data_IF_968164479694
#
_entry.id   IF_968164479694
#
_cell.length_a   1.000
_cell.length_b   1.000
_cell.length_c   1.000
_cell.angle_alpha   90.00
_cell.angle_beta   90.00
_cell.angle_gamma   90.00
#
_symmetry.space_group_name_H-M   'P 1'
#
loop_
_entity.id
_entity.type
_entity.pdbx_description
1 polymer ?
#
# COMPACT_ATOMS: atom_id res chain seq x y z
N UNK A 1 25.77 55.26 35.00
CA UNK A 1 25.92 54.12 34.57
C UNK A 1 24.80 52.75 35.10
N UNK A 2 24.02 52.44 33.81
CA UNK A 2 23.69 51.30 33.67
C UNK A 2 23.58 51.39 32.23
N UNK A 3 23.43 50.94 30.88
CA UNK A 3 23.54 50.96 29.84
C UNK A 3 21.85 49.91 29.36
N UNK A 4 21.28 50.74 28.53
CA UNK A 4 20.16 50.36 27.53
C UNK A 4 20.90 48.81 26.93
N UNK A 5 20.53 47.59 27.08
CA UNK A 5 20.75 46.72 25.56
C UNK A 5 19.14 46.10 25.58
N UNK A 6 19.29 46.75 24.56
CA UNK A 6 17.66 46.03 24.13
C UNK A 6 17.91 45.19 22.72
N UNK A 7 17.57 43.60 23.27
CA UNK A 7 17.82 43.14 21.95
C UNK A 7 17.14 42.76 20.88
N UNK A 8 17.66 43.75 19.52
CA UNK A 8 17.25 43.29 18.25
C UNK A 8 16.52 42.30 18.07
N UNK A 9 15.19 41.58 18.10
CA UNK A 9 14.78 40.67 17.94
C UNK A 9 14.19 40.57 16.50
N UNK A 10 14.75 40.16 15.60
CA UNK A 10 13.99 40.34 14.25
C UNK A 10 13.12 40.35 14.12
N UNK A 11 12.70 40.94 13.41
CA UNK A 11 10.90 41.59 12.67
C UNK A 11 11.20 40.21 11.95
N UNK A 12 10.23 38.94 11.82
CA UNK A 12 9.82 38.42 10.46
C UNK A 12 8.59 38.93 9.80
N UNK A 13 9.49 39.67 8.94
CA UNK A 13 8.69 40.36 8.20
C UNK A 13 7.37 39.10 7.86
N UNK A 14 6.04 39.42 7.65
CA UNK A 14 4.95 38.96 7.40
C UNK A 14 5.02 38.78 5.66
N UNK A 15 4.44 37.09 5.25
CA UNK A 15 4.63 37.04 4.09
C UNK A 15 4.25 38.09 3.40
N UNK A 16 5.12 38.50 1.74
CA UNK A 16 4.18 39.37 1.25
C UNK A 16 3.24 38.69 0.30
N UNK A 17 2.28 39.23 -0.05
CA UNK A 17 1.42 38.84 -0.92
C UNK A 17 1.58 38.71 -2.24
N UNK A 18 1.72 37.38 -2.51
CA UNK A 18 1.91 37.25 -3.79
C UNK A 18 3.01 36.48 -4.14
N UNK A 19 3.95 35.61 -3.25
CA UNK A 19 4.81 34.62 -2.68
C UNK A 19 4.02 33.05 -2.82
N UNK A 20 4.09 31.81 -3.76
CA UNK A 20 4.01 31.08 -3.40
C UNK A 20 4.21 30.39 -2.20
N UNK A 21 3.36 29.44 -1.40
CA UNK A 21 3.91 29.26 -0.06
C UNK A 21 4.90 28.09 -0.65
N UNK A 22 5.68 28.01 0.29
CA UNK A 22 6.97 27.26 0.52
C UNK A 22 6.65 25.62 -0.11
N UNK A 23 7.13 25.43 -0.84
CA UNK A 23 6.58 23.75 -1.29
C UNK A 23 7.15 22.77 -0.15
N UNK A 24 5.96 21.65 -0.16
CA UNK A 24 6.45 20.86 0.98
C UNK A 24 7.95 20.05 0.18
N UNK A 25 8.81 19.42 0.79
CA UNK A 25 9.59 18.16 0.32
C UNK A 25 9.31 17.36 0.33
N UNK A 26 7.91 16.97 0.81
CA UNK A 26 7.32 15.57 0.50
C UNK A 26 6.70 15.62 -0.94
N UNK A 27 6.21 17.27 -1.22
CA UNK A 27 5.74 16.91 -2.68
C UNK A 27 7.22 17.06 -4.24
N UNK A 28 8.27 17.32 -3.56
CA UNK A 28 9.18 17.52 -4.77
C UNK A 28 9.47 16.38 -5.05
N UNK A 29 9.50 15.41 -3.73
CA UNK A 29 9.91 13.89 -3.55
C UNK A 29 9.32 12.87 -4.49
N UNK A 30 7.93 13.27 -4.45
CA UNK A 30 6.81 12.90 -4.92
C UNK A 30 6.35 12.40 -6.44
N UNK A 31 6.85 14.16 -6.69
CA UNK A 31 6.53 14.43 -8.13
C UNK A 31 8.01 14.71 -8.45
N UNK A 32 9.16 14.18 -7.79
CA UNK A 32 10.40 14.00 -8.47
C UNK A 32 10.96 12.50 -8.90
N UNK A 33 9.61 11.37 -8.47
CA UNK A 33 9.46 9.82 -8.32
C UNK A 33 9.56 10.02 -9.83
N UNK A 34 9.98 9.10 -10.83
CA UNK A 34 10.37 9.37 -12.34
C UNK A 34 8.96 8.97 -13.28
N UNK A 35 8.84 10.36 -13.76
CA UNK A 35 7.75 10.18 -14.64
C UNK A 35 7.40 9.40 -15.44
N UNK A 36 8.58 8.57 -15.92
CA UNK A 36 8.56 7.18 -16.74
C UNK A 36 7.68 5.98 -16.24
N UNK A 37 7.63 6.39 -14.68
CA UNK A 37 6.94 5.16 -13.62
C UNK A 37 5.56 5.52 -14.57
N UNK A 38 5.03 6.29 -14.48
CA UNK A 38 3.59 6.26 -14.69
C UNK A 38 2.77 6.18 -16.07
N UNK A 39 3.41 6.84 -17.06
CA UNK A 39 3.42 6.45 -18.76
C UNK A 39 3.61 4.81 -18.61
N UNK A 40 4.37 3.97 -17.88
CA UNK A 40 4.69 2.80 -18.12
C UNK A 40 3.52 1.79 -17.49
N UNK A 41 2.76 2.48 -16.29
CA UNK A 41 1.98 1.86 -15.42
C UNK A 41 0.60 1.43 -16.11
N UNK A 42 -0.01 2.65 -17.19
CA UNK A 42 -1.35 2.22 -18.44
C UNK A 42 -0.49 1.09 -19.16
N UNK A 43 0.16 0.76 -19.65
CA UNK A 43 0.83 0.11 -20.67
C UNK A 43 1.20 -1.31 -19.70
N UNK A 44 1.10 -1.55 -18.42
CA UNK A 44 1.67 -2.68 -17.83
C UNK A 44 0.63 -3.32 -17.24
N UNK A 45 -0.64 -2.38 -17.59
CA UNK A 45 -1.77 -2.81 -16.98
C UNK A 45 -2.49 -3.73 -18.21
N UNK A 46 -2.60 -3.55 -19.53
CA UNK A 46 -2.94 -4.18 -20.49
C UNK A 46 -1.79 -5.32 -20.88
N UNK A 47 -0.65 -5.24 -20.74
CA UNK A 47 0.56 -6.76 -20.96
C UNK A 47 0.08 -7.35 -19.82
N UNK A 48 -0.11 -7.23 -18.99
CA UNK A 48 -0.33 -7.87 -17.81
C UNK A 48 -1.23 -9.05 -17.90
N UNK A 49 -2.44 -8.95 -18.12
CA UNK A 49 -3.46 -9.44 -18.65
C UNK A 49 -3.63 -10.75 -19.16
N UNK A 50 -2.56 -10.76 -19.92
CA UNK A 50 -2.22 -11.72 -21.18
C UNK A 50 -1.00 -12.67 -20.65
N UNK A 51 -0.48 -12.41 -20.10
CA UNK A 51 0.62 -13.62 -19.12
C UNK A 51 0.37 -13.70 -17.85
N UNK A 52 -0.93 -13.45 -16.86
CA UNK A 52 -0.87 -13.32 -15.64
C UNK A 52 -2.48 -14.10 -15.52
N UNK A 53 -2.67 -15.54 -16.18
CA UNK A 53 -3.38 -16.12 -15.87
C UNK A 53 -4.05 -17.18 -14.47
N UNK A 54 -3.60 -16.52 -13.93
CA UNK A 54 -3.22 -17.60 -11.99
C UNK A 54 -4.25 -16.44 -11.27
N UNK A 55 -5.33 -16.96 -10.88
CA UNK A 55 -6.45 -16.13 -10.19
C UNK A 55 -5.97 -14.98 -9.35
N UNK A 56 -4.70 -15.27 -8.21
CA UNK A 56 -4.41 -14.54 -7.68
C UNK A 56 -3.53 -13.04 -8.23
N UNK A 57 -3.28 -13.18 -9.57
CA UNK A 57 -2.28 -12.00 -10.23
C UNK A 57 -3.82 -11.25 -10.53
N UNK A 58 -5.70 -11.63 -9.98
CA UNK A 58 -6.45 -10.10 -9.76
C UNK A 58 -6.40 -9.19 -9.04
N UNK A 59 -5.79 -9.76 -7.83
CA UNK A 59 -5.67 -8.88 -6.36
C UNK A 59 -4.64 -7.44 -7.05
N UNK A 60 -3.31 -7.86 -7.73
CA UNK A 60 -2.25 -7.51 -8.06
C UNK A 60 -2.89 -6.51 -8.82
N UNK A 61 -3.53 -6.59 -10.23
CA UNK A 61 -4.53 -5.76 -11.33
C UNK A 61 -5.44 -4.93 -10.89
N UNK A 62 -6.15 -5.22 -9.83
CA UNK A 62 -7.19 -4.64 -8.75
C UNK A 62 -6.34 -3.41 -8.20
N UNK A 63 -5.34 -4.18 -7.29
CA UNK A 63 -3.89 -2.86 -6.31
C UNK A 63 -3.39 -1.97 -7.82
N UNK A 64 -3.03 -2.37 -8.76
CA UNK A 64 -2.58 -1.44 -9.56
C UNK A 64 -3.89 -0.91 -9.94
N UNK A 65 -4.66 -0.63 -10.39
CA UNK A 65 -6.04 0.42 -10.62
C UNK A 65 -5.80 1.09 -9.64
N UNK A 66 -6.03 1.06 -8.58
CA UNK A 66 -6.45 1.75 -7.45
C UNK A 66 -5.38 2.66 -7.32
N UNK A 67 -3.74 2.25 -7.31
CA UNK A 67 -2.64 2.77 -7.81
C UNK A 67 -2.82 4.24 -8.49
N UNK A 68 -3.02 3.87 -10.00
CA UNK A 68 -3.44 4.21 -11.06
C UNK A 68 -3.96 5.50 -10.81
N UNK A 69 -5.47 5.45 -10.18
CA UNK A 69 -6.94 6.24 -9.77
C UNK A 69 -6.30 7.17 -8.90
N UNK A 70 -5.36 6.79 -7.50
CA UNK A 70 -4.30 7.86 -6.89
C UNK A 70 -3.73 9.29 -7.96
N UNK A 71 -3.00 8.56 -8.51
CA UNK A 71 -1.82 8.69 -9.42
C UNK A 71 -2.67 10.21 -10.39
N UNK A 72 -4.08 9.75 -10.98
CA UNK A 72 -4.29 10.70 -11.61
C UNK A 72 -5.53 11.24 -11.33
N UNK A 73 -6.11 10.93 -10.48
CA UNK A 73 -7.62 11.95 -9.94
C UNK A 73 -6.91 12.40 -8.80
N UNK A 74 -6.24 12.16 -8.03
CA UNK A 74 -5.66 12.37 -6.52
C UNK A 74 -4.31 13.55 -6.43
N UNK A 75 -3.47 13.21 -7.37
CA UNK A 75 -1.97 13.98 -7.18
C UNK A 75 -1.96 14.97 -7.85
N UNK A 76 -2.49 15.23 -8.79
CA UNK A 76 -2.77 16.83 -9.67
C UNK A 76 -3.99 17.96 -9.00
N UNK A 77 -4.35 17.10 -8.71
CA UNK A 77 -5.32 18.56 -7.60
C UNK A 77 -4.54 18.43 -6.16
N UNK A 78 -4.34 17.58 -5.59
CA UNK A 78 -3.02 17.39 -4.02
C UNK A 78 -2.11 18.51 -4.55
N UNK A 79 -1.38 18.40 -5.77
CA UNK A 79 -0.66 19.26 -6.16
C UNK A 79 -1.21 20.81 -6.40
N UNK A 80 -2.34 21.18 -7.22
CA UNK A 80 -2.61 21.94 -7.81
C UNK A 80 -3.13 23.10 -5.88
N UNK A 81 -3.60 22.18 -5.03
CA UNK A 81 -4.27 23.24 -3.77
C UNK A 81 -2.75 23.30 -3.24
N UNK A 82 -1.66 23.00 -3.44
CA UNK A 82 -0.53 22.91 -2.73
C UNK A 82 0.27 24.14 -3.13
N UNK A 83 0.26 24.25 -4.74
CA UNK A 83 1.11 24.98 -5.45
C UNK A 83 0.19 26.73 -5.09
N UNK A 84 -1.18 26.64 -4.94
CA UNK A 84 -2.29 27.74 -5.12
C UNK A 84 -1.99 27.95 -3.93
N UNK A 85 -2.25 27.50 -2.85
CA UNK A 85 -2.24 27.42 -1.23
C UNK A 85 -3.92 28.02 -1.24
N UNK A 86 -4.36 27.20 -2.04
CA UNK A 86 -6.10 27.83 -1.53
C UNK A 86 -7.11 26.73 -2.43
N UNK A 87 -7.81 26.11 -2.03
CA UNK A 87 -8.84 25.27 -3.38
C UNK A 87 -9.71 26.00 -4.44
N UNK A 88 -8.45 26.65 -5.79
CA UNK A 88 -9.44 26.86 -6.63
C UNK A 88 -10.65 26.06 -6.98
N UNK A 89 -11.06 24.97 -6.74
CA UNK A 89 -11.91 24.29 -7.66
C UNK A 89 -13.01 24.42 -6.53
N UNK A 90 -14.66 23.73 -7.27
CA UNK A 90 -16.07 24.24 -6.55
C UNK A 90 -15.72 23.34 -5.19
N UNK A 91 -16.84 23.93 -4.28
CA UNK A 91 -16.59 22.98 -3.11
C UNK A 91 -16.97 21.38 -3.04
N UNK A 92 -18.11 21.00 -4.22
CA UNK A 92 -18.60 20.05 -4.55
C UNK A 92 -17.63 18.91 -5.01
N UNK A 93 -16.51 19.52 -5.72
CA UNK A 93 -15.72 18.78 -6.53
C UNK A 93 -14.50 18.65 -4.96
N UNK A 94 -14.58 19.44 -3.79
CA UNK A 94 -13.86 19.01 -2.64
C UNK A 94 -14.10 18.10 -2.16
N UNK A 95 -15.25 17.62 -1.96
CA UNK A 95 -16.30 17.30 -0.85
C UNK A 95 -16.11 15.53 -1.82
N UNK A 96 -15.52 15.66 -3.34
CA UNK A 96 -15.57 14.40 -3.73
C UNK A 96 -14.44 13.71 -3.80
N UNK A 97 -13.67 14.81 -3.80
CA UNK A 97 -11.96 14.79 -4.00
C UNK A 97 -11.99 14.24 -2.63
N UNK A 98 -11.94 14.59 -1.54
CA UNK A 98 -11.85 13.81 -0.08
C UNK A 98 -12.17 12.37 -0.19
N UNK A 99 -13.21 12.57 -0.74
CA UNK A 99 -14.10 10.72 -0.39
C UNK A 99 -13.40 9.85 -1.58
N UNK A 100 -12.58 10.59 -2.80
CA UNK A 100 -12.26 9.58 -3.46
C UNK A 100 -10.34 9.05 -3.06
N UNK A 101 -10.08 10.01 -2.66
CA UNK A 101 -8.81 10.25 -1.51
C UNK A 101 -8.72 8.70 -0.53
N UNK A 102 -9.85 8.80 -0.14
CA UNK A 102 -9.99 8.17 1.15
C UNK A 102 -10.39 6.64 0.65
N UNK A 103 -11.12 6.69 -0.34
CA UNK A 103 -11.41 5.46 -1.16
C UNK A 103 -10.02 4.58 -1.56
N UNK A 104 -9.52 5.19 -2.46
CA UNK A 104 -8.42 4.90 -3.15
C UNK A 104 -7.18 4.54 -2.38
N UNK A 105 -7.01 5.09 -1.17
CA UNK A 105 -5.90 5.01 -0.36
C UNK A 105 -6.56 3.58 0.72
N UNK A 106 -7.90 3.65 1.33
CA UNK A 106 -8.19 2.72 1.84
C UNK A 106 -8.26 1.34 0.75
N UNK A 107 -8.91 1.44 -0.54
CA UNK A 107 -8.45 0.12 -1.12
C UNK A 107 -6.88 0.18 -1.32
N UNK A 108 -6.04 0.40 -1.62
CA UNK A 108 -4.97 0.27 -1.41
C UNK A 108 -4.70 -1.02 -0.61
N UNK A 109 -4.93 -0.42 0.94
CA UNK A 109 -4.52 -1.19 2.27
C UNK A 109 -5.23 -2.28 2.48
N UNK A 110 -6.46 -2.72 1.92
CA UNK A 110 -7.37 -3.36 2.31
C UNK A 110 -7.02 -4.77 0.54
N UNK A 111 -6.35 -4.24 -0.19
CA UNK A 111 -5.98 -5.01 -0.92
C UNK A 111 -5.06 -5.72 -0.54
N UNK A 112 -3.89 -4.89 0.06
CA UNK A 112 -2.70 -5.78 0.87
C UNK A 112 -2.88 -6.36 1.76
N UNK A 113 -3.73 -6.01 2.40
CA UNK A 113 -4.50 -7.27 3.63
C UNK A 113 -4.82 -8.58 3.00
N UNK A 114 -5.80 -8.26 1.82
CA UNK A 114 -6.44 -9.36 1.38
C UNK A 114 -4.91 -9.75 0.62
N UNK A 115 -4.41 -9.64 -0.12
CA UNK A 115 -3.12 -10.46 -0.34
C UNK A 115 -2.68 -11.18 0.54
N UNK A 116 -2.17 -10.71 1.39
CA UNK A 116 -1.94 -11.41 2.49
C UNK A 116 -2.16 -12.61 3.15
N UNK A 117 -3.71 -12.34 3.57
CA UNK A 117 -4.55 -13.39 4.12
C UNK A 117 -4.61 -14.41 2.56
N UNK A 118 -4.55 -14.31 1.23
CA UNK A 118 -4.38 -15.46 0.72
C UNK A 118 -3.68 -15.97 0.51
N UNK A 119 -2.17 -15.40 0.64
CA UNK A 119 -0.89 -15.65 0.78
C UNK A 119 -0.89 -16.92 2.30
N UNK A 120 -1.67 -16.45 3.28
CA UNK A 120 -1.48 -16.94 4.81
C UNK A 120 -2.25 -18.44 4.40
N UNK A 121 -3.14 -18.52 3.95
CA UNK A 121 -4.26 -19.73 3.03
C UNK A 121 -3.48 -20.38 2.53
N UNK A 122 -3.00 -20.31 1.37
CA UNK A 122 -1.91 -20.75 0.39
C UNK A 122 -1.15 -21.38 1.40
N UNK A 123 0.11 -20.88 2.01
CA UNK A 123 1.18 -21.29 3.08
C UNK A 123 0.69 -22.34 3.82
N UNK A 124 -0.40 -22.41 4.63
CA UNK A 124 -0.90 -23.01 5.59
C UNK A 124 -1.45 -23.85 5.47
N UNK A 125 -2.61 -24.07 4.27
CA UNK A 125 -3.70 -24.74 3.82
C UNK A 125 -3.56 -25.16 2.51
N UNK A 126 -2.07 -25.76 2.03
CA UNK A 126 -1.17 -25.54 0.61
C UNK A 126 -2.39 -26.17 -0.33
N UNK A 127 -2.77 -27.52 0.12
CA UNK A 127 -3.58 -28.51 -0.38
C UNK A 127 -4.96 -27.99 -1.47
N UNK A 128 -5.97 -27.74 0.43
CA UNK A 128 -7.37 -27.82 0.15
C UNK A 128 -7.74 -26.39 -0.39
N UNK A 129 -6.83 -25.50 0.35
CA UNK A 129 -7.04 -24.26 -0.32
C UNK A 129 -7.18 -23.66 -2.02
N UNK A 130 -5.46 -24.07 -2.84
CA UNK A 130 -5.03 -24.34 -3.67
C UNK A 130 -6.39 -24.91 -4.87
N UNK A 131 -6.83 -25.57 -4.30
CA UNK A 131 -8.15 -26.57 -4.80
C UNK A 131 -9.09 -25.84 -4.92
N UNK A 132 -9.30 -24.34 -3.64
CA UNK A 132 -10.44 -24.05 -3.28
C UNK A 132 -10.29 -22.36 -4.16
N UNK A 133 -9.03 -22.47 -4.92
CA UNK A 133 -8.70 -20.64 -5.41
C UNK A 133 -9.22 -20.71 -6.93
N UNK A 134 -10.68 -20.13 -6.59
CA UNK A 134 -11.05 -20.01 -8.18
C UNK A 134 -11.34 -18.16 -8.58
N UNK A 135 -11.14 -18.41 -9.63
CA UNK A 135 -11.39 -16.68 -10.22
C UNK A 135 -12.35 -16.35 -9.74
N UNK A 136 -13.51 -16.85 -9.40
CA UNK A 136 -14.97 -16.35 -9.10
C UNK A 136 -14.79 -15.73 -7.64
N UNK A 137 -13.98 -16.58 -6.99
CA UNK A 137 -14.03 -16.28 -5.19
C UNK A 137 -12.66 -14.93 -5.10
N UNK A 138 -11.74 -14.77 -6.15
CA UNK A 138 -11.09 -13.90 -5.91
C UNK A 138 -11.80 -12.42 -6.39
N UNK A 139 -12.48 -12.38 -7.59
CA UNK A 139 -13.59 -11.48 -7.70
C UNK A 139 -14.29 -10.77 -6.67
N UNK A 140 -15.05 -12.08 -6.54
CA UNK A 140 -16.16 -11.70 -5.17
C UNK A 140 -15.49 -11.12 -4.13
N UNK A 141 -13.88 -11.43 -3.40
CA UNK A 141 -12.83 -10.73 -2.92
C UNK A 141 -12.78 -9.38 -3.32
N UNK A 142 -12.29 -9.09 -4.22
CA UNK A 142 -12.36 -7.53 -5.13
C UNK A 142 -13.04 -6.84 -4.34
N UNK A 143 -14.43 -6.99 -4.96
CA UNK A 143 -15.60 -6.56 -5.06
C UNK A 143 -15.54 -6.61 -3.30
N UNK A 144 -15.69 -7.38 -2.49
CA UNK A 144 -16.09 -6.97 -1.02
C UNK A 144 -14.85 -6.13 -0.16
N UNK A 145 -13.74 -5.72 -0.74
CA UNK A 145 -12.38 -4.73 -0.71
C UNK A 145 -13.16 -3.46 -0.82
N UNK A 146 -13.16 -3.57 -2.28
CA UNK A 146 -13.83 -2.17 -2.75
C UNK A 146 -15.16 -1.96 -2.07
N UNK A 147 -15.76 -2.55 -1.61
CA UNK A 147 -17.50 -1.95 -0.92
C UNK A 147 -17.00 -1.56 0.25
N UNK A 148 -15.71 -2.81 1.26
CA UNK A 148 -15.23 -2.06 2.45
C UNK A 148 -14.70 -0.58 2.31
N UNK A 149 -13.54 -0.37 1.48
CA UNK A 149 -12.95 1.07 0.89
C UNK A 149 -14.85 1.93 1.00
N UNK A 150 -15.30 1.69 0.46
CA UNK A 150 -16.42 2.75 -0.32
C UNK A 150 -17.17 2.80 1.34
N UNK A 151 -17.33 1.90 2.09
CA UNK A 151 -18.09 2.29 3.12
C UNK A 151 -17.64 3.11 4.03
N UNK A 152 -16.10 2.91 3.94
CA UNK A 152 -15.54 4.77 5.26
C UNK A 152 -15.08 5.42 4.33
N UNK A 153 -15.20 5.55 3.19
CA UNK A 153 -14.84 6.74 2.77
C UNK A 153 -16.55 7.62 2.60
N UNK A 154 -17.38 7.16 2.46
CA UNK A 154 -18.62 7.53 1.89
C UNK A 154 -19.13 9.15 3.36
N UNK A 155 -18.54 8.63 4.85
CA UNK A 155 -19.19 9.42 5.82
C UNK A 155 -18.62 11.21 5.40
N UNK A 156 -17.96 11.61 4.55
CA UNK A 156 -17.08 12.88 4.03
C UNK A 156 -18.42 13.34 3.06
N UNK A 157 -19.28 12.73 2.28
CA UNK A 157 -20.14 13.16 1.62
C UNK A 157 -21.56 13.16 2.18
N UNK A 158 -21.79 12.27 3.02
CA UNK A 158 -22.93 12.37 4.08
C UNK A 158 -23.12 13.78 4.96
N UNK A 159 -22.33 13.43 5.92
CA UNK A 159 -22.13 14.40 7.19
C UNK A 159 -21.14 15.66 6.43
N UNK A 160 -22.26 17.21 6.66
CA UNK A 160 -21.76 18.28 6.14
C UNK A 160 -21.41 19.19 7.49
N UNK A 161 -20.09 18.97 7.78
CA UNK A 161 -20.41 19.68 9.54
C UNK A 161 -20.56 20.73 9.46
N UNK A 162 -20.45 21.95 10.58
CA UNK A 162 -20.41 23.00 10.49
C UNK A 162 -19.31 23.33 10.47
N UNK A 163 -19.22 24.57 9.09
CA UNK A 163 -18.07 25.20 8.54
C UNK A 163 -17.21 25.79 9.36
N UNK A 164 -15.83 25.98 9.63
CA UNK A 164 -15.08 27.35 10.23
C UNK A 164 -14.63 28.27 9.08
N UNK A 165 -15.04 29.36 9.49
CA UNK A 165 -14.61 30.69 8.54
C UNK A 165 -13.41 30.80 7.71
N UNK A 166 -13.61 30.49 6.39
CA UNK A 166 -12.25 30.34 5.42
C UNK A 166 -11.01 31.86 6.45
N UNK A 167 -9.85 31.15 6.52
CA UNK A 167 -8.85 32.37 6.64
C UNK A 167 -9.10 33.46 6.16
N UNK A 168 -8.91 34.23 5.77
CA UNK A 168 -8.66 35.69 4.72
C UNK A 168 -9.55 35.56 3.95
N UNK A 169 -10.71 34.82 3.70
CA UNK A 169 -11.56 34.73 2.95
C UNK A 169 -11.25 33.57 1.58
N UNK A 170 -10.44 33.05 1.71
CA UNK A 170 -10.34 32.16 0.46
C UNK A 170 -10.87 30.87 0.62
N UNK A 171 -11.13 30.18 0.06
CA UNK A 171 -12.12 28.52 0.15
C UNK A 171 -10.66 27.76 0.20
N UNK A 172 -10.84 26.93 0.75
CA UNK A 172 -9.60 25.39 1.96
C UNK A 172 -10.30 24.37 1.44
N UNK A 173 -9.98 23.21 1.06
CA UNK A 173 -9.94 21.85 1.06
C UNK A 173 -9.50 20.69 1.91
N UNK A 174 -9.96 21.20 3.54
CA UNK A 174 -8.99 19.95 4.34
C UNK A 174 -9.49 18.58 4.66
N UNK A 175 -8.84 18.05 4.74
CA UNK A 175 -9.54 16.40 5.78
C UNK A 175 -10.45 17.17 6.54
N UNK A 176 -11.55 16.64 6.69
CA UNK A 176 -12.39 16.21 8.08
C UNK A 176 -11.43 16.07 9.67
N UNK A 177 -12.08 17.38 10.42
CA UNK A 177 -11.57 17.59 11.90
C UNK A 177 -12.33 16.76 13.27
N UNK A 178 -13.76 16.37 12.63
CA UNK A 178 -14.56 15.20 13.75
C UNK A 178 -13.63 14.43 14.25
N UNK A 179 -13.42 14.08 15.60
CA UNK A 179 -12.59 13.56 16.38
C UNK A 179 -13.05 11.73 16.08
N UNK A 180 -14.72 11.61 16.05
CA UNK A 180 -15.22 10.44 15.61
C UNK A 180 -15.05 9.69 14.70
N UNK A 181 -14.76 10.42 13.02
CA UNK A 181 -14.55 10.55 12.28
C UNK A 181 -12.99 10.21 11.60
N UNK A 182 -12.23 10.89 12.04
CA UNK A 182 -11.09 10.89 12.26
C UNK A 182 -10.08 9.43 12.46
N UNK A 183 -11.02 9.03 14.01
CA UNK A 183 -10.40 7.52 14.14
C UNK A 183 -10.87 6.65 14.16
N UNK A 184 -12.57 6.75 13.87
CA UNK A 184 -13.11 5.45 13.31
C UNK A 184 -12.52 5.54 11.45
N UNK A 185 -12.26 6.30 10.81
CA UNK A 185 -11.86 5.96 9.79
C UNK A 185 -9.96 5.78 9.69
N UNK A 186 -9.61 6.47 10.72
CA UNK A 186 -8.19 6.03 10.87
C UNK A 186 -7.83 4.45 11.25
N UNK A 187 -8.47 3.92 12.36
CA UNK A 187 -8.76 2.51 12.84
C UNK A 187 -9.49 1.73 11.82
N UNK A 188 -9.85 1.63 10.99
CA UNK A 188 -10.85 0.89 9.54
C UNK A 188 -9.96 1.39 8.46
N UNK A 189 -9.24 2.38 7.93
CA UNK A 189 -8.38 2.24 6.91
C UNK A 189 -7.22 1.91 6.97
N UNK A 190 -6.44 1.57 8.04
CA UNK A 190 -5.19 1.71 8.49
C UNK A 190 -4.48 1.03 9.87
N UNK A 191 -5.48 0.69 10.80
CA UNK A 191 -4.54 0.40 11.87
C UNK A 191 -5.25 -0.89 12.15
N UNK A 192 -6.13 -1.51 11.99
CA UNK A 192 -7.02 -2.69 12.00
C UNK A 192 -6.22 -3.37 10.78
N UNK A 193 -6.00 -3.10 9.21
CA UNK A 193 -5.29 -3.75 8.56
C UNK A 193 -4.03 -4.27 8.82
N UNK A 194 -3.27 -3.40 8.92
CA UNK A 194 -1.81 -3.15 9.53
C UNK A 194 -2.25 -4.45 10.44
N UNK A 195 -2.67 -4.30 11.11
CA UNK A 195 -2.56 -5.46 12.30
C UNK A 195 -2.69 -6.68 12.04
N UNK A 196 -3.55 -6.46 11.21
CA UNK A 196 -3.96 -8.00 10.61
C UNK A 196 -2.81 -8.65 9.65
N UNK A 197 -2.31 -7.39 8.80
CA UNK A 197 -0.94 -7.76 8.47
C UNK A 197 0.03 -8.20 8.52
N UNK A 198 0.56 -7.46 9.75
CA UNK A 198 1.49 -7.60 10.95
C UNK A 198 1.48 -9.17 11.27
N UNK A 199 0.31 -9.79 12.26
CA UNK A 199 -0.18 -10.76 12.53
C UNK A 199 -0.47 -12.17 11.82
N UNK A 200 -0.44 -12.09 10.20
CA UNK A 200 -0.70 -12.92 9.35
C UNK A 200 1.01 -13.48 8.81
N UNK A 201 2.12 -11.90 8.53
CA UNK A 201 3.33 -12.12 8.33
C UNK A 201 3.96 -12.87 9.63
N UNK A 202 3.44 -12.65 10.98
CA UNK A 202 4.50 -13.40 11.86
C UNK A 202 4.16 -14.56 11.71
N UNK A 203 2.64 -15.50 11.64
CA UNK A 203 2.41 -16.31 11.57
C UNK A 203 2.84 -17.45 10.49
N UNK A 204 3.19 -17.09 8.88
CA UNK A 204 3.51 -17.29 7.97
C UNK A 204 5.03 -17.53 8.10
N UNK A 205 6.04 -16.79 9.13
CA UNK A 205 7.64 -16.45 9.27
C UNK A 205 7.16 -17.48 9.94
N UNK A 206 6.87 -17.97 11.09
CA UNK A 206 6.98 -19.16 12.11
C UNK A 206 6.64 -20.37 11.58
N UNK A 207 5.41 -20.30 10.60
CA UNK A 207 5.46 -21.39 10.13
C UNK A 207 6.35 -22.13 9.47
N UNK A 208 7.01 -21.36 8.16
CA UNK A 208 8.12 -21.05 7.42
C UNK A 208 9.66 -21.63 8.51
N UNK A 209 9.67 -20.75 9.79
CA UNK A 209 10.67 -21.48 10.48
C UNK A 209 10.43 -23.00 11.17
N UNK A 210 9.75 -23.50 11.42
CA UNK A 210 9.48 -24.53 12.43
C UNK A 210 9.32 -25.52 10.88
N UNK A 211 9.15 -25.34 9.50
CA UNK A 211 9.06 -26.49 8.59
C UNK A 211 10.57 -26.71 8.40
N UNK A 212 11.26 -25.78 8.28
CA UNK A 212 12.86 -26.01 8.43
C UNK A 212 13.35 -26.29 9.50
N UNK A 213 12.97 -26.46 10.95
CA UNK A 213 13.26 -27.24 12.04
C UNK A 213 13.18 -28.60 11.56
N UNK A 214 12.21 -28.88 11.19
CA UNK A 214 11.46 -30.26 10.83
C UNK A 214 12.42 -30.70 9.97
N UNK A 215 13.01 -30.53 9.27
CA UNK A 215 13.73 -31.18 7.94
C UNK A 215 15.41 -30.58 8.11
N UNK A 216 16.14 -30.62 8.34
CA UNK A 216 17.46 -30.58 8.40
C UNK A 216 17.89 -30.76 7.26
N UNK A 217 19.37 -29.96 6.49
CA UNK A 217 19.90 -31.22 5.15
C UNK A 217 20.55 -32.10 5.49
N UNK A 218 20.04 -32.72 5.57
CA UNK A 218 21.29 -34.51 5.97
C UNK A 218 20.25 -35.48 6.48
N UNK A 219 18.72 -35.20 6.81
CA UNK A 219 18.09 -36.21 7.69
C UNK A 219 17.57 -37.05 6.93
N UNK A 220 17.75 -38.07 6.41
CA UNK A 220 16.34 -39.28 5.77
C UNK A 220 15.66 -39.33 6.62
N UNK A 221 14.26 -38.96 6.24
CA UNK A 221 13.26 -39.14 7.12
C UNK A 221 12.96 -40.97 7.03
N UNK A 222 12.75 -41.23 8.51
CA UNK A 222 12.42 -42.43 8.98
C UNK A 222 10.74 -42.62 9.38
N UNK A 223 9.64 -42.66 8.24
CA UNK A 223 8.48 -42.72 9.42
C UNK A 223 8.29 -44.08 9.51
N UNK A 224 8.60 -45.06 10.50
CA UNK A 224 8.17 -46.17 10.58
C UNK A 224 6.98 -46.04 10.82
N UNK A 225 6.12 -46.69 10.37
CA UNK A 225 4.54 -47.32 10.84
C UNK A 225 4.80 -48.51 11.74
N UNK A 226 3.88 -48.44 12.81
CA UNK A 226 4.38 -49.80 13.62
C UNK A 226 2.79 -49.81 13.51
N UNK A 227 2.17 -50.67 12.82
CA UNK A 227 0.48 -51.31 12.96
C UNK A 227 0.60 -52.22 14.28
N UNK A 228 -0.57 -52.46 14.66
CA UNK A 228 -0.76 -52.98 16.02
C UNK A 228 -0.55 -54.46 16.37
N UNK A 229 0.18 -55.25 15.13
CA UNK A 229 0.21 -56.54 15.17
C UNK A 229 2.56 -56.69 15.09
N UNK A 230 2.76 -55.92 15.21
CA UNK A 230 4.22 -55.74 15.17
C UNK A 230 5.03 -55.79 14.30
N UNK A 231 4.22 -55.87 12.76
CA UNK A 231 4.82 -56.21 11.58
C UNK A 231 5.17 -54.82 10.87
N UNK A 232 6.50 -54.26 10.89
CA UNK A 232 7.10 -52.99 10.08
C UNK A 232 6.75 -53.46 8.28
N UNK A 233 5.94 -52.59 7.73
CA UNK A 233 5.69 -52.87 6.69
C UNK A 233 6.47 -51.73 5.71
N UNK A 234 7.29 -51.66 4.68
CA UNK A 234 7.67 -50.61 3.89
C UNK A 234 6.25 -50.29 3.09
N UNK A 235 6.42 -48.90 3.42
CA UNK A 235 5.35 -48.83 2.13
C UNK A 235 6.18 -47.93 1.47
N UNK A 236 5.96 -48.25 -0.36
CA UNK A 236 6.48 -47.91 -1.47
C UNK A 236 5.37 -46.50 -1.69
N UNK A 237 6.60 -45.50 -1.84
CA UNK A 237 6.38 -44.35 -2.05
C UNK A 237 6.16 -44.27 -3.40
N UNK A 238 5.18 -43.02 -3.92
CA UNK A 238 5.50 -42.24 -4.88
C UNK A 238 6.97 -41.32 -5.36
N UNK A 239 7.62 -41.47 -6.76
CA UNK A 239 9.00 -41.27 -6.66
C UNK A 239 8.83 -39.73 -5.97
N UNK A 240 9.77 -39.85 -5.11
CA UNK A 240 10.61 -38.75 -4.22
C UNK A 240 10.30 -37.48 -4.81
N UNK A 241 10.27 -36.24 -5.17
CA UNK A 241 10.69 -35.33 -5.97
C UNK A 241 12.01 -35.05 -5.73
N UNK A 242 12.75 -34.58 -6.92
CA UNK A 242 13.84 -34.34 -7.16
C UNK A 242 14.55 -33.73 -5.85
N UNK A 243 15.22 -33.67 -4.82
CA UNK A 243 15.91 -33.14 -3.58
C UNK A 243 16.32 -31.59 -4.33
N UNK A 244 16.91 -31.39 -5.46
CA UNK A 244 17.17 -30.62 -6.06
C UNK A 244 16.08 -29.38 -6.35
N UNK A 245 15.16 -30.26 -6.99
CA UNK A 245 13.29 -29.26 -7.24
C UNK A 245 12.69 -28.94 -6.25
N UNK A 246 12.77 -29.66 -5.30
CA UNK A 246 12.29 -29.33 -3.77
C UNK A 246 12.41 -27.93 -2.94
N UNK A 247 14.44 -28.32 -3.21
CA UNK A 247 15.11 -27.13 -2.38
C UNK A 247 15.08 -25.90 -3.33
N UNK A 248 14.30 -25.93 -4.74
CA UNK A 248 14.37 -24.75 -6.18
C UNK A 248 12.94 -24.50 -5.66
N UNK A 249 12.27 -24.64 -4.76
CA UNK A 249 10.68 -24.78 -4.89
C UNK A 249 10.35 -23.99 -3.61
N UNK A 250 11.25 -24.80 -2.10
CA UNK A 250 10.95 -23.50 -0.94
C UNK A 250 12.00 -22.62 -1.08
N UNK A 251 13.19 -22.57 -1.55
CA UNK A 251 13.75 -21.49 -1.69
C UNK A 251 13.30 -20.19 -2.66
N UNK A 252 12.10 -20.76 -3.74
CA UNK A 252 11.19 -19.83 -4.47
C UNK A 252 10.19 -19.16 -3.76
N UNK A 253 9.73 -19.91 -2.80
CA UNK A 253 8.98 -19.75 -1.48
C UNK A 253 9.19 -18.76 -0.47
N UNK A 254 10.15 -18.80 0.16
CA UNK A 254 11.10 -18.01 0.53
C UNK A 254 10.89 -16.59 0.87
N UNK A 255 11.49 -16.46 -0.76
CA UNK A 255 12.04 -15.37 -1.50
C UNK A 255 10.66 -14.75 -1.82
N UNK A 256 9.54 -14.95 -1.79
CA UNK A 256 8.33 -14.77 -2.18
C UNK A 256 7.40 -14.24 -0.99
N UNK A 257 7.95 -14.84 0.52
CA UNK A 257 7.31 -14.30 1.84
C UNK A 257 8.15 -13.04 2.20
N UNK A 258 10.01 -13.29 1.87
CA UNK A 258 10.24 -11.92 2.36
C UNK A 258 9.74 -10.48 1.42
N UNK A 259 9.52 -11.28 -0.04
CA UNK A 259 9.25 -9.88 -0.34
C UNK A 259 8.15 -9.24 -0.26
N UNK A 260 6.74 -10.01 0.39
CA UNK A 260 5.99 -9.39 0.36
C UNK A 260 5.88 -8.71 2.37
N UNK A 261 7.28 -9.34 3.18
CA UNK A 261 7.48 -8.63 4.35
C UNK A 261 7.44 -7.33 3.83
N UNK A 262 9.06 -7.16 2.81
CA UNK A 262 9.09 -5.94 2.58
C UNK A 262 8.38 -4.77 2.20
N UNK A 263 7.31 -5.15 0.91
CA UNK A 263 6.16 -4.55 1.27
C UNK A 263 5.76 -3.95 1.54
N UNK A 264 5.36 -4.51 3.12
CA UNK A 264 4.16 -4.54 3.71
C UNK A 264 5.31 -3.15 4.70
N UNK A 265 6.49 -4.37 5.34
CA UNK A 265 7.27 -3.22 5.85
C UNK A 265 7.25 -1.67 4.99
N UNK A 266 7.61 -1.40 3.69
CA UNK A 266 7.79 -0.15 2.92
C UNK A 266 6.23 0.59 3.53
N UNK A 267 4.98 -0.13 3.07
CA UNK A 267 3.46 0.54 3.11
C UNK A 267 3.37 1.43 4.50
N UNK A 268 3.87 0.47 5.59
CA UNK A 268 3.75 1.00 7.18
C UNK A 268 4.75 1.98 7.14
N UNK A 269 6.11 1.94 6.92
CA UNK A 269 6.69 3.11 6.86
C UNK A 269 6.63 4.23 6.22
N UNK A 270 5.82 4.15 5.44
CA UNK A 270 5.15 5.31 4.29
C UNK A 270 3.54 5.94 4.84
N UNK A 271 2.85 5.25 5.39
CA UNK A 271 1.57 5.63 5.66
C UNK A 271 1.60 5.86 7.21
N UNK A 272 2.34 4.84 8.44
CA UNK A 272 2.04 4.98 9.88
C UNK A 272 2.38 6.99 10.23
N UNK A 273 3.66 7.48 9.54
CA UNK A 273 3.74 8.74 10.47
C UNK A 273 2.47 9.57 10.00
N UNK A 274 2.00 9.38 9.05
CA UNK A 274 0.55 10.42 8.41
C UNK A 274 -0.63 9.67 9.49
N UNK A 275 -0.81 8.81 9.84
CA UNK A 275 -1.90 8.09 10.46
C UNK A 275 -2.01 8.40 11.81
N UNK A 276 -0.67 8.29 12.08
CA UNK A 276 -0.13 8.41 13.66
C UNK A 276 -0.49 9.95 14.49
N UNK A 277 -0.13 10.44 13.08
CA UNK A 277 -0.16 12.67 13.68
C UNK A 277 -1.72 12.83 13.44
N UNK A 278 -2.05 12.18 12.08
CA UNK A 278 -3.95 12.79 12.14
C UNK A 278 -4.62 11.93 13.06
N UNK A 279 -4.52 10.66 13.67
CA UNK A 279 -5.27 10.66 14.80
C UNK A 279 -4.78 11.41 16.08
N UNK A 280 -3.08 11.85 16.18
CA UNK A 280 -3.01 12.36 17.49
C UNK A 280 -3.71 13.83 17.48
N UNK A 281 -3.59 14.35 16.03
CA UNK A 281 -4.62 15.75 16.20
C UNK A 281 -6.26 15.71 16.63
N UNK A 282 -6.71 14.49 16.10
CA UNK A 282 -7.94 14.03 17.02
C UNK A 282 -8.21 13.71 18.38
N UNK A 283 -6.92 12.90 18.58
CA UNK A 283 -7.35 12.72 20.12
C UNK A 283 -6.95 13.84 21.24
N UNK A 284 -6.14 15.03 20.87
CA UNK A 284 -5.96 15.97 21.56
C UNK A 284 -5.47 17.61 20.90
N UNK A 285 -6.73 18.00 20.27
CA UNK A 285 -6.50 18.91 19.53
C UNK A 285 -6.33 20.32 19.70
N UNK A 286 -5.95 20.80 21.13
CA UNK A 286 -5.33 21.94 21.47
C UNK A 286 -4.09 21.54 22.59
N UNK A 287 -3.18 19.98 22.65
CA UNK A 287 -2.23 20.18 22.85
C UNK A 287 -1.08 19.31 22.23
N UNK A 288 -1.94 18.48 20.83
CA UNK A 288 -0.82 18.31 20.18
C UNK A 288 -1.14 19.22 18.74
N UNK A 289 -0.25 20.36 18.45
CA UNK A 289 -0.45 20.93 17.07
C UNK A 289 0.29 20.91 16.49
N UNK A 290 0.34 19.59 15.94
CA UNK A 290 0.99 19.29 14.12
C UNK A 290 0.75 20.37 13.45
N UNK A 291 2.81 21.02 13.11
CA UNK A 291 2.28 21.93 12.05
C UNK A 291 2.21 21.60 10.93
N UNK A 292 1.35 22.21 10.05
CA UNK A 292 0.70 21.98 8.40
C UNK A 292 1.77 21.44 7.91
N UNK A 293 2.90 21.66 7.00
CA UNK A 293 4.25 21.30 6.79
C UNK A 293 4.71 19.79 6.99
N UNK A 294 4.50 20.09 8.55
CA UNK A 294 5.11 17.90 8.61
C UNK A 294 3.79 17.15 8.29
N UNK A 295 2.47 17.88 8.44
CA UNK A 295 1.37 17.19 8.13
C UNK A 295 1.80 16.76 6.40
N UNK A 296 1.73 17.97 5.85
CA UNK A 296 1.73 17.85 4.00
C UNK A 296 3.06 16.78 3.86
N UNK A 297 3.89 17.04 4.61
CA UNK A 297 5.49 16.03 4.49
C UNK A 297 5.14 14.65 4.41
N UNK A 298 4.50 13.92 5.49
CA UNK A 298 4.14 12.45 5.93
C UNK A 298 2.82 12.33 4.77
N UNK A 299 2.13 13.06 4.67
CA UNK A 299 1.01 12.94 3.84
C UNK A 299 1.36 12.75 2.30
N UNK A 300 2.14 13.60 1.79
CA UNK A 300 3.12 13.51 0.64
C UNK A 300 3.78 11.62 -0.08
N UNK A 301 4.44 11.88 1.05
CA UNK A 301 5.47 9.90 1.34
C UNK A 301 4.54 8.63 1.37
N UNK A 302 2.78 8.83 1.73
CA UNK A 302 2.00 8.05 1.66
C UNK A 302 1.31 7.86 0.36
N UNK A 303 1.34 8.77 -0.32
CA UNK A 303 1.47 9.08 -2.16
C UNK A 303 2.06 8.14 -3.00
N UNK A 304 3.80 8.62 -2.04
CA UNK A 304 4.48 7.97 -2.66
C UNK A 304 4.70 6.53 -2.92
N UNK A 305 4.17 5.82 -2.08
CA UNK A 305 3.59 4.33 -1.89
C UNK A 305 3.38 3.34 -2.92
N UNK A 306 2.56 4.44 -3.41
CA UNK A 306 1.89 4.20 -5.08
C UNK A 306 2.92 4.03 -6.06
N UNK A 307 3.52 5.08 -6.13
CA UNK A 307 4.84 4.68 -6.64
C UNK A 307 5.89 3.40 -6.58
N UNK A 308 5.26 3.06 -5.53
CA UNK A 308 6.80 1.58 -5.26
C UNK A 308 6.00 0.40 -5.41
N UNK A 309 4.82 0.40 -5.54
CA UNK A 309 4.30 -1.09 -5.94
C UNK A 309 4.08 -1.56 -7.50
N UNK A 310 4.71 -0.94 -8.46
CA UNK A 310 5.08 -1.57 -10.11
C UNK A 310 6.41 -2.11 -9.60
N UNK A 311 7.62 -1.17 -8.91
CA UNK A 311 8.99 -1.49 -8.59
C UNK A 311 9.19 -3.04 -8.17
N UNK A 312 7.91 -2.92 -6.85
CA UNK A 312 7.78 -4.23 -6.42
C UNK A 312 7.67 -5.58 -6.73
N UNK A 313 6.35 -5.46 -7.69
CA UNK A 313 5.84 -6.48 -7.94
C UNK A 313 6.96 -7.06 -9.40
N UNK A 314 7.46 -6.03 -10.04
CA UNK A 314 8.67 -6.28 -11.38
C UNK A 314 9.98 -6.58 -10.47
N UNK A 315 10.18 -6.60 -9.60
CA UNK A 315 11.29 -7.19 -8.45
C UNK A 315 11.26 -8.75 -7.93
N UNK A 316 9.76 -9.02 -8.03
CA UNK A 316 9.05 -9.77 -7.12
C UNK A 316 8.66 -11.42 -7.89
N UNK A 317 7.95 -10.95 -9.42
CA UNK A 317 7.22 -11.62 -10.06
C UNK A 317 8.13 -11.90 -11.34
N UNK A 318 8.66 -13.06 -11.60
CA UNK A 318 9.46 -13.60 -12.85
C UNK A 318 8.60 -13.03 -14.16
N UNK A 319 7.54 -13.85 -14.35
CA UNK A 319 6.79 -13.19 -15.10
C UNK A 319 6.45 -11.59 -15.44
N UNK A 320 6.45 -11.15 -14.23
CA UNK A 320 5.66 -9.40 -14.61
C UNK A 320 7.39 -8.85 -14.69
N UNK A 321 8.42 -9.16 -14.40
CA UNK A 321 9.97 -8.88 -14.80
C UNK A 321 10.04 -9.32 -16.18
N UNK A 322 9.48 -10.46 -17.02
CA UNK A 322 9.51 -10.87 -18.46
C UNK A 322 8.83 -9.67 -19.14
N UNK A 323 7.39 -9.44 -19.14
CA UNK A 323 6.56 -8.76 -19.28
C UNK A 323 6.96 -6.79 -18.82
N UNK A 324 7.22 -6.87 -17.76
CA UNK A 324 8.23 -5.46 -17.88
C UNK A 324 9.54 -5.13 -18.91
N UNK A 325 10.69 -6.34 -18.63
CA UNK A 325 11.65 -6.24 -19.56
C UNK A 325 11.22 -6.26 -21.24
N UNK A 326 9.75 -7.12 -21.46
CA UNK A 326 9.52 -6.88 -22.97
C UNK A 326 8.99 -5.18 -23.32
N UNK A 327 8.47 -4.56 -22.28
CA UNK A 327 7.93 -3.29 -22.20
C UNK A 327 9.31 -2.25 -22.30
N UNK A 328 10.07 -2.97 -21.70
CA UNK A 328 11.48 -1.78 -21.73
C UNK A 328 12.31 -1.75 -22.56
N UNK A 329 12.53 -2.86 -23.30
CA UNK A 329 13.54 -3.41 -23.87
C UNK A 329 12.53 -3.25 -25.83
N UNK A 330 11.44 -3.23 -25.66
CA UNK A 330 10.77 -2.28 -27.13
C UNK A 330 11.30 -1.31 -27.95
N UNK A 331 13.20 -1.90 -28.11
CA UNK A 331 13.47 -0.94 -28.62
C UNK A 331 12.93 -0.86 -30.22
N UNK A 332 12.98 0.33 -30.64
CA UNK A 332 12.57 0.94 -31.59
C UNK A 332 12.76 0.08 -32.61
N UNK A 333 11.59 -0.39 -33.30
CA UNK A 333 12.12 -1.21 -34.41
C UNK A 333 12.43 -0.45 -35.65
N UNK A 334 13.43 -0.62 -36.39
CA UNK A 334 14.38 0.07 -37.25
C UNK A 334 12.56 0.19 -38.86
N UNK A 335 12.73 1.82 -38.85
CA UNK A 335 11.29 2.14 -39.78
C UNK A 335 12.22 1.06 -41.26
N UNK A 336 11.39 0.59 -41.84
CA UNK A 336 11.95 0.32 -43.16
C UNK A 336 11.90 1.19 -44.24
N UNK A 337 12.94 1.90 -44.19
CA UNK A 337 13.25 2.94 -45.30
C UNK A 337 12.85 2.59 -46.77
#
# INVERSE_FOLDING_TARGET
KHSHVAGAVGAAHPPRFGDPPPKSPGMLLCVSAPKEVTKRREKMLFLVSRSLRAPQNLFLVSLAAADILVATLIIPFSLANELLGYWYFEKTWCEIYLALDVLFCTSSIVHLCAISLDRYWSVSRAIEYNAKRTPRRIKCSIFIVWTIAAIISLPPLVYKGEKKAAVGGRPQCKLNEEAWYVLSSSVGSFFAPCLIMILVYLRIYLIAKRRHRSHPPGGRPRDTLATGTGRVVLAHRPPALNPWRRKTQINREKRFTFVLAVVIGVFVLCWFPFFFLYSLGALCPQRCKVPDGVFQFFFWIGYCNSSLNPVIYTVFNQDFRKAFRRLLCRRRAPTPW
#
